data_IF_224280812600
#
_entry.id   IF_224280812600
#
_cell.length_a   1.000
_cell.length_b   1.000
_cell.length_c   1.000
_cell.angle_alpha   90.00
_cell.angle_beta   90.00
_cell.angle_gamma   90.00
#
_symmetry.space_group_name_H-M   'P 1'
#
loop_
_entity.id
_entity.type
_entity.pdbx_description
1 polymer ?
#
# COMPACT_ATOMS: atom_id res chain seq x y z
N UNK A 1 11.33 9.92 -4.71
CA UNK A 1 10.18 10.43 -5.00
C UNK A 1 9.29 9.56 -4.91
N UNK A 2 8.25 9.38 -4.17
CA UNK A 2 7.12 8.26 -3.80
C UNK A 2 6.68 7.33 -5.14
N UNK A 3 6.68 6.18 -5.52
CA UNK A 3 5.56 5.90 -6.58
C UNK A 3 4.62 6.17 -6.63
N UNK A 4 3.72 6.18 -7.50
CA UNK A 4 2.25 6.78 -7.16
C UNK A 4 1.21 5.57 -7.41
N UNK A 5 0.40 5.10 -6.15
CA UNK A 5 -0.45 3.69 -6.17
C UNK A 5 -1.93 4.29 -5.56
N UNK A 6 -2.98 3.33 -6.69
CA UNK A 6 -4.39 3.74 -6.45
C UNK A 6 -4.59 2.52 -6.09
N UNK A 7 -5.80 2.74 -5.70
CA UNK A 7 -6.48 1.20 -5.23
C UNK A 7 -8.08 1.73 -4.54
N UNK A 8 -8.90 0.76 -4.48
CA UNK A 8 -10.09 1.26 -4.53
C UNK A 8 -10.70 0.08 -3.00
N UNK A 9 -10.86 1.19 -1.61
CA UNK A 9 -11.06 0.18 -0.55
C UNK A 9 -12.42 -0.18 -0.45
N UNK A 10 -13.46 0.27 -1.68
CA UNK A 10 -14.96 -0.35 -1.31
C UNK A 10 -14.62 -1.68 -2.33
N UNK A 11 -13.93 -1.77 -2.78
CA UNK A 11 -13.93 -2.94 -4.12
C UNK A 11 -12.99 -4.09 -3.72
N UNK A 12 -12.73 -5.03 -4.83
CA UNK A 12 -11.72 -6.22 -4.16
C UNK A 12 -10.41 -6.12 -4.42
N UNK A 13 -9.67 -4.64 -4.65
CA UNK A 13 -8.82 -4.55 -4.69
C UNK A 13 -8.49 -3.13 -3.22
N UNK A 14 -9.59 -3.63 -2.32
CA UNK A 14 -9.41 -2.98 -1.32
C UNK A 14 -8.65 -4.18 -0.04
N UNK A 15 -8.70 -5.63 -0.26
CA UNK A 15 -8.64 -6.19 1.02
C UNK A 15 -6.91 -5.74 0.95
N UNK A 16 -6.12 -5.61 2.13
CA UNK A 16 -5.02 -5.48 2.74
C UNK A 16 -3.79 -5.92 1.65
N UNK A 17 -3.98 -7.39 1.72
CA UNK A 17 -3.35 -8.21 0.69
C UNK A 17 -3.53 -7.45 -0.78
N UNK A 18 -4.19 -7.49 -1.14
CA UNK A 18 -4.11 -6.66 -2.66
C UNK A 18 -3.44 -5.28 -2.46
N UNK A 19 -3.59 -4.44 -1.49
CA UNK A 19 -2.64 -3.05 -1.22
C UNK A 19 -1.60 -3.79 -1.21
N UNK A 20 -1.28 -4.50 -0.47
CA UNK A 20 0.31 -4.98 -0.67
C UNK A 20 0.96 -5.60 -1.73
N UNK A 21 0.32 -6.37 -2.49
CA UNK A 21 0.79 -6.87 -3.45
C UNK A 21 0.81 -5.47 -5.08
N UNK A 22 -0.18 -4.22 -4.39
CA UNK A 22 0.41 -3.22 -5.65
C UNK A 22 1.63 -2.10 -5.05
N UNK A 23 1.31 -2.66 -4.15
CA UNK A 23 2.31 -1.75 -3.24
C UNK A 23 4.18 -2.44 -3.51
N UNK A 24 3.94 -4.04 -3.41
CA UNK A 24 5.13 -4.29 -4.13
C UNK A 24 5.61 -4.51 -5.12
N UNK A 25 4.37 -4.43 -6.34
CA UNK A 25 5.00 -3.99 -7.54
C UNK A 25 5.52 -2.39 -7.86
N UNK A 26 5.03 -1.76 -7.45
CA UNK A 26 5.20 -0.34 -7.39
C UNK A 26 6.81 -0.06 -6.88
N UNK A 27 7.09 -0.89 -5.62
CA UNK A 27 8.17 -0.50 -5.22
C UNK A 27 9.62 -0.98 -5.80
N UNK A 28 8.99 -2.71 -6.81
CA UNK A 28 9.91 -3.04 -7.19
C UNK A 28 10.42 -2.41 -8.27
N UNK A 29 9.79 -1.89 -9.08
CA UNK A 29 9.44 -1.07 -10.29
C UNK A 29 10.97 -0.19 -9.84
N UNK A 30 10.69 0.45 -8.60
CA UNK A 30 11.31 1.53 -8.13
C UNK A 30 13.41 1.07 -7.69
N UNK A 31 12.85 0.01 -7.68
CA UNK A 31 14.65 -0.96 -6.91
C UNK A 31 14.21 -0.39 -5.48
N UNK A 32 13.02 -0.52 -5.29
CA UNK A 32 13.14 -0.27 -3.99
C UNK A 32 12.17 -1.60 -2.90
N UNK A 33 12.64 -3.02 -3.13
CA UNK A 33 12.29 -4.04 -2.47
C UNK A 33 12.35 -4.46 -1.38
N UNK A 34 13.73 -3.64 -0.55
CA UNK A 34 13.50 -3.66 0.76
C UNK A 34 12.98 -3.07 1.64
N UNK A 35 12.54 -1.83 0.93
CA UNK A 35 12.03 -1.25 1.31
C UNK A 35 10.28 -1.71 1.34
N UNK A 36 9.91 -2.53 0.21
CA UNK A 36 8.50 -3.18 0.80
C UNK A 36 8.73 -4.38 1.80
N UNK A 37 10.28 -5.03 2.00
CA UNK A 37 9.85 -6.01 3.03
C UNK A 37 9.93 -4.86 4.14
N UNK A 38 10.50 -4.12 4.58
CA UNK A 38 10.03 -3.44 5.66
C UNK A 38 8.70 -3.02 6.08
N UNK A 39 7.85 -2.70 4.97
CA UNK A 39 6.51 -2.06 4.98
C UNK A 39 5.63 -2.96 5.12
N UNK A 40 5.87 -4.35 4.81
CA UNK A 40 4.86 -5.51 4.46
C UNK A 40 4.95 -5.71 5.86
N UNK A 41 6.19 -6.63 6.72
CA UNK A 41 6.63 -6.44 8.57
C UNK A 41 5.95 -5.73 9.05
N UNK A 42 5.85 -4.24 9.20
CA UNK A 42 5.35 -3.88 9.70
C UNK A 42 3.36 -2.96 9.83
N UNK A 43 2.99 -3.64 8.52
CA UNK A 43 1.89 -3.96 8.13
C UNK A 43 1.21 -5.05 9.03
N UNK A 44 2.03 -6.36 8.93
CA UNK A 44 1.56 -7.33 9.62
C UNK A 44 1.55 -7.33 11.03
N UNK A 45 2.60 -6.18 11.39
CA UNK A 45 2.41 -5.71 13.10
C UNK A 45 1.29 -4.74 13.18
N UNK A 46 0.37 -4.52 12.31
CA UNK A 46 -0.53 -3.54 12.80
C UNK A 46 -1.35 -3.68 13.28
N UNK A 47 -2.49 -2.85 13.66
CA UNK A 47 -3.68 -3.64 14.52
C UNK A 47 -5.26 -2.79 14.14
N UNK A 48 -5.09 -2.68 13.27
CA UNK A 48 -6.21 -1.84 11.81
C UNK A 48 -5.59 -1.48 10.56
N UNK A 49 -6.73 -1.77 9.74
CA UNK A 49 -6.86 -1.30 8.29
C UNK A 49 -6.28 -0.46 8.53
N UNK A 50 -6.77 0.79 8.56
CA UNK A 50 -6.57 2.01 9.11
C UNK A 50 -4.77 2.17 9.40
N UNK A 51 -4.44 1.85 10.24
CA UNK A 51 -3.05 1.60 10.41
C UNK A 51 -2.21 1.04 9.40
N UNK A 52 -2.74 0.38 8.72
CA UNK A 52 -1.73 -0.70 7.57
C UNK A 52 -1.53 0.70 6.69
N UNK A 53 -2.71 1.14 6.22
CA UNK A 53 -2.41 1.92 4.99
C UNK A 53 -1.96 3.27 5.41
N UNK A 54 -1.78 3.72 6.49
CA UNK A 54 -0.59 4.75 7.26
C UNK A 54 0.56 4.48 6.89
N UNK A 55 0.85 3.02 7.50
CA UNK A 55 2.37 2.42 7.33
C UNK A 55 2.53 2.45 5.68
N UNK A 56 1.70 2.04 4.68
CA UNK A 56 1.83 2.13 3.55
C UNK A 56 2.35 3.38 3.11
N UNK A 57 1.79 4.62 3.43
CA UNK A 57 1.93 5.51 2.67
C UNK A 57 2.98 6.37 2.55
N UNK A 58 4.00 5.68 4.11
CA UNK A 58 5.11 6.28 4.30
C UNK A 58 5.90 5.60 3.21
N UNK A 59 5.56 4.79 2.12
CA UNK A 59 6.39 4.30 1.54
C UNK A 59 6.31 4.49 -0.31
N UNK A 60 4.64 4.90 -0.09
CA UNK A 60 4.14 5.03 -1.60
C UNK A 60 3.31 6.17 -1.37
N UNK A 61 3.04 6.58 -2.47
CA UNK A 61 1.78 7.66 -2.43
C UNK A 61 0.65 7.04 -2.66
N UNK A 62 -0.48 6.70 -1.97
CA UNK A 62 -1.19 6.10 -1.79
C UNK A 62 -2.47 6.47 -1.88
N UNK A 63 -3.47 6.63 -3.19
CA UNK A 63 -4.79 7.15 -3.25
C UNK A 63 -5.95 5.96 -3.63
N UNK A 64 -7.02 6.36 -2.64
CA UNK A 64 -7.91 5.67 -2.66
C UNK A 64 -8.93 6.15 -3.37
N UNK A 65 -9.42 5.38 -4.35
CA UNK A 65 -10.06 5.60 -5.42
C UNK A 65 -11.90 5.25 -4.96
N UNK A 66 -12.64 4.78 -3.90
CA UNK A 66 -13.45 4.73 -3.61
C UNK A 66 -14.42 6.06 -3.64
N UNK A 67 -15.29 6.10 -4.12
CA UNK A 67 -16.74 6.47 -4.19
C UNK A 67 -16.42 8.38 -4.40
N UNK A 68 -15.04 8.35 -4.87
CA UNK A 68 -14.88 9.78 -5.22
C UNK A 68 -15.74 10.38 -6.29
N UNK A 69 -16.25 10.98 -6.33
CA UNK A 69 -16.53 11.53 -7.29
C UNK A 69 -16.58 12.36 -7.03
#
# INVERSE_FOLDING_TARGET
MKPRVTFDSRGSSGNIFSVLAITQTALRKERRINDFNECRDRVFASHSYDEALSIIREYVDLTDERGEK
#
